data_IF_207056498452
#
_entry.id   IF_207056498452
#
_cell.length_a   1.000
_cell.length_b   1.000
_cell.length_c   1.000
_cell.angle_alpha   90.00
_cell.angle_beta   90.00
_cell.angle_gamma   90.00
#
_symmetry.space_group_name_H-M   'P 1'
#
loop_
_entity.id
_entity.type
_entity.pdbx_description
1 polymer ?
#
# COMPACT_ATOMS: atom_id res chain seq x y z
N UNK A 1 -1.21 -18.47 -0.23
CA UNK A 1 -2.45 -17.47 -0.31
C UNK A 1 -2.62 -16.04 -0.03
N UNK A 2 -2.54 -15.27 -1.20
CA UNK A 2 -2.98 -13.80 -0.91
C UNK A 2 -3.19 -13.68 0.15
N UNK A 3 -2.95 -12.46 1.20
CA UNK A 3 -3.23 -11.93 2.31
C UNK A 3 -4.73 -11.18 1.74
N UNK A 4 -5.98 -11.59 1.97
CA UNK A 4 -6.94 -10.99 1.93
C UNK A 4 -8.04 -11.82 2.01
N UNK A 5 -9.60 -11.29 2.03
CA UNK A 5 -10.62 -11.52 1.75
C UNK A 5 -10.85 -12.32 -0.20
N UNK A 6 -11.63 -13.68 0.12
CA UNK A 6 -11.99 -13.75 -1.16
C UNK A 6 -13.32 -13.32 -1.78
N UNK A 7 -13.60 -11.81 -1.77
CA UNK A 7 -15.37 -11.50 -1.71
C UNK A 7 -15.08 -10.93 -2.86
N UNK A 8 -15.95 -10.90 -3.73
CA UNK A 8 -16.27 -10.73 -5.21
C UNK A 8 -16.30 -8.74 -4.78
N UNK A 9 -16.59 -8.33 -3.60
CA UNK A 9 -16.28 -6.92 -4.01
C UNK A 9 -15.13 -6.31 -4.22
N UNK A 10 -13.65 -7.10 -3.37
CA UNK A 10 -12.74 -6.32 -2.88
C UNK A 10 -12.54 -6.22 -3.86
N UNK A 11 -10.61 -5.48 -4.04
CA UNK A 11 -9.72 -4.74 -4.74
C UNK A 11 -9.26 -5.75 -5.20
N UNK A 12 -8.70 -5.83 -6.29
CA UNK A 12 -7.23 -6.65 -7.02
C UNK A 12 -6.79 -6.70 -6.35
N UNK A 13 -6.02 -8.42 -5.89
CA UNK A 13 -4.64 -8.41 -4.91
C UNK A 13 -3.43 -6.94 -5.35
N UNK A 14 -3.10 -6.11 -4.17
CA UNK A 14 -2.54 -5.22 -4.09
C UNK A 14 -1.29 -5.56 -3.98
N UNK A 15 -0.50 -5.85 -4.83
CA UNK A 15 0.78 -6.75 -4.20
C UNK A 15 1.91 -5.76 -5.62
N UNK A 16 2.78 -5.61 -4.93
CA UNK A 16 4.27 -5.48 -5.70
C UNK A 16 5.68 -6.10 -5.17
N UNK A 17 6.35 -5.81 -6.21
CA UNK A 17 7.78 -7.20 -5.91
C UNK A 17 8.76 -5.76 -5.98
N UNK A 18 9.67 -5.63 -4.77
CA UNK A 18 10.63 -4.57 -4.26
C UNK A 18 12.06 -5.26 -4.20
N UNK A 19 12.99 -5.50 -5.04
CA UNK A 19 14.24 -6.43 -4.80
C UNK A 19 14.27 -7.70 -4.64
N UNK A 20 13.55 -8.29 -5.53
CA UNK A 20 13.21 -9.45 -5.86
C UNK A 20 12.06 -10.05 -4.17
N UNK A 21 11.63 -9.45 -3.66
CA UNK A 21 10.83 -9.75 -2.66
C UNK A 21 9.30 -9.17 -3.13
N UNK A 22 8.43 -10.10 -2.67
CA UNK A 22 7.04 -9.69 -2.88
C UNK A 22 6.33 -9.24 -1.16
N UNK A 23 5.49 -8.16 -2.04
CA UNK A 23 4.71 -7.97 -0.65
C UNK A 23 3.25 -7.55 -1.20
N UNK A 24 2.72 -7.56 -0.15
CA UNK A 24 0.60 -7.30 -0.40
C UNK A 24 0.29 -6.10 0.60
N UNK A 25 -0.41 -5.15 0.17
CA UNK A 25 -1.02 -4.51 1.32
C UNK A 25 -2.48 -5.26 1.41
N UNK A 26 -2.67 -5.68 2.60
CA UNK A 26 -3.56 -6.49 3.67
C UNK A 26 -4.90 -5.63 3.62
N UNK A 27 -5.82 -5.04 2.64
CA UNK A 27 -6.41 -4.06 2.89
C UNK A 27 -7.64 -5.27 3.89
N UNK A 28 -7.26 -6.15 4.94
CA UNK A 28 -9.01 -6.60 5.32
C UNK A 28 -7.79 -6.18 7.14
N UNK A 29 -6.73 -6.28 7.49
CA UNK A 29 -5.93 -6.13 8.41
C UNK A 29 -5.37 -4.84 8.65
N UNK A 30 -5.42 -3.90 7.50
CA UNK A 30 -4.78 -2.96 6.80
C UNK A 30 -3.36 -2.62 7.02
N UNK A 31 -2.31 -3.57 6.53
CA UNK A 31 -1.22 -4.00 6.92
C UNK A 31 -0.16 -4.51 5.46
N UNK A 32 0.73 -3.78 5.58
CA UNK A 32 1.57 -4.13 4.40
C UNK A 32 2.40 -5.80 5.17
N UNK A 33 2.72 -6.75 4.30
CA UNK A 33 3.07 -7.91 4.51
C UNK A 33 4.11 -8.68 3.76
N UNK A 34 5.13 -8.85 3.78
CA UNK A 34 6.18 -9.54 2.95
C UNK A 34 6.07 -11.34 3.09
N UNK A 35 6.12 -11.42 2.04
CA UNK A 35 6.12 -13.13 1.53
C UNK A 35 7.34 -13.56 2.11
N UNK A 36 7.16 -14.87 2.61
CA UNK A 36 8.74 -15.73 3.12
C UNK A 36 8.18 -16.84 1.94
N UNK A 37 9.23 -16.96 0.75
CA UNK A 37 9.48 -17.67 0.07
C UNK A 37 9.75 -19.30 0.19
N UNK A 38 10.70 -19.30 1.57
CA UNK A 38 11.04 -20.67 2.37
C UNK A 38 9.78 -21.25 2.98
N UNK A 39 9.14 -20.75 3.87
CA UNK A 39 8.11 -21.08 4.64
C UNK A 39 6.52 -20.97 3.88
N UNK A 40 6.57 -20.29 2.70
CA UNK A 40 5.30 -20.31 2.20
C UNK A 40 4.58 -19.20 2.93
N UNK A 41 4.92 -18.54 3.39
CA UNK A 41 4.08 -17.55 4.56
C UNK A 41 4.05 -15.68 4.49
N UNK A 42 3.23 -15.11 5.14
CA UNK A 42 3.50 -13.85 4.91
C UNK A 42 3.54 -13.05 6.24
N UNK A 43 4.42 -12.41 6.78
CA UNK A 43 4.57 -11.34 7.41
C UNK A 43 4.65 -9.67 7.95
N UNK A 44 3.51 -9.34 8.90
CA UNK A 44 3.77 -8.05 8.80
C UNK A 44 4.88 -7.68 8.91
N UNK A 45 4.93 -6.27 8.07
CA UNK A 45 6.07 -5.95 8.37
C UNK A 45 5.72 -4.19 8.31
N UNK A 46 4.86 -3.70 8.14
CA UNK A 46 4.07 -2.49 8.41
C UNK A 46 2.88 -2.25 8.34
N UNK A 47 2.17 -1.66 8.62
CA UNK A 47 0.81 -0.82 8.95
C UNK A 47 1.04 -0.14 7.39
N UNK A 48 -0.52 -0.06 6.58
CA UNK A 48 -0.35 0.83 5.53
C UNK A 48 -1.35 2.42 6.46
N UNK A 49 -0.25 3.65 5.52
CA UNK A 49 -0.01 4.60 5.53
C UNK A 49 -1.82 5.38 5.82
N UNK A 50 -2.31 4.63 4.95
CA UNK A 50 -3.97 5.38 5.31
C UNK A 50 -4.86 3.70 4.73
N UNK A 51 -6.23 3.99 5.55
CA UNK A 51 -6.86 3.48 5.56
C UNK A 51 -7.70 2.67 4.37
N UNK A 52 -7.38 1.36 4.17
CA UNK A 52 -7.83 0.73 3.08
C UNK A 52 -8.90 -0.30 2.92
N UNK A 53 -9.38 -0.46 5.07
CA UNK A 53 -10.13 -1.64 4.83
C UNK A 53 -12.13 -0.83 4.62
N UNK A 54 -12.01 0.57 4.52
CA UNK A 54 -13.23 0.89 4.76
C UNK A 54 -13.95 0.91 3.22
N UNK A 55 -13.38 0.54 2.08
CA UNK A 55 -13.66 0.29 1.04
C UNK A 55 -13.19 -1.09 0.45
N UNK A 56 -13.08 -1.89 0.54
CA UNK A 56 -12.28 -3.39 0.78
C UNK A 56 -11.23 -2.67 -0.24
N UNK A 57 -10.14 -2.28 -0.14
CA UNK A 57 -9.17 -1.89 -1.09
C UNK A 57 -9.12 -1.02 -1.76
N UNK A 58 -10.39 -0.57 -2.25
CA UNK A 58 -10.75 0.52 -3.65
C UNK A 58 -10.38 1.57 -3.34
N UNK A 59 -9.74 2.49 -4.09
CA UNK A 59 -9.12 3.86 -4.24
C UNK A 59 -7.33 3.85 -3.36
N UNK A 60 -6.90 2.78 -3.40
CA UNK A 60 -5.55 2.50 -2.73
C UNK A 60 -4.57 2.27 -4.41
N UNK A 61 -3.93 2.65 -4.27
CA UNK A 61 -2.64 2.15 -5.52
C UNK A 61 -1.58 1.41 -4.74
N UNK A 62 -0.80 0.25 -4.84
CA UNK A 62 -0.42 -0.46 -4.03
C UNK A 62 0.93 -0.59 -5.22
N UNK A 63 2.00 -0.27 -5.14
CA UNK A 63 3.44 -0.41 -6.34
C UNK A 63 4.43 -0.42 -5.94
N UNK A 64 5.22 -0.41 -7.01
CA UNK A 64 6.75 -0.23 -6.77
C UNK A 64 7.43 0.91 -7.82
N UNK A 65 8.33 1.39 -6.91
CA UNK A 65 8.95 2.19 -7.64
C UNK A 65 10.86 2.27 -7.43
N UNK A 66 11.62 1.69 -8.40
CA UNK A 66 12.72 1.49 -7.88
C UNK A 66 13.27 1.19 -6.88
N UNK A 67 13.63 0.90 -5.37
CA UNK A 67 13.83 0.84 -4.01
C UNK A 67 12.77 0.72 -3.23
N UNK A 68 11.67 1.03 -3.46
CA UNK A 68 10.84 1.86 -2.89
C UNK A 68 9.19 1.31 -3.13
N UNK A 69 8.66 0.83 -2.21
CA UNK A 69 7.21 1.05 -2.07
C UNK A 69 6.16 2.07 -2.18
N UNK A 70 5.04 2.15 -2.61
CA UNK A 70 4.29 3.55 -3.07
C UNK A 70 3.07 3.19 -2.34
N UNK A 71 2.78 3.91 -1.54
CA UNK A 71 1.33 3.77 -1.29
C UNK A 71 0.39 4.72 -2.26
N UNK A 72 -0.84 5.11 -2.67
CA UNK A 72 -1.61 6.60 -3.52
C UNK A 72 -2.68 6.40 -2.79
N UNK A 73 -3.29 6.79 -1.72
CA UNK A 73 -4.46 6.94 -1.37
C UNK A 73 -5.18 8.11 -1.00
N UNK A 74 -6.24 8.22 -0.83
CA UNK A 74 -7.21 9.49 -0.14
C UNK A 74 -7.24 9.70 0.78
N UNK A 75 -7.06 10.89 1.77
CA UNK A 75 -7.16 10.88 2.94
C UNK A 75 -7.67 12.13 3.07
N UNK A 76 -9.01 12.15 4.56
CA UNK A 76 -9.74 13.15 4.33
C UNK A 76 -9.19 13.78 5.73
N UNK A 77 -8.82 15.12 5.22
CA UNK A 77 -8.70 16.17 6.64
C UNK A 77 -9.72 17.29 7.04
N UNK A 78 -8.79 18.17 7.74
CA UNK A 78 -10.30 19.72 7.93
C UNK A 78 -10.21 20.20 6.90
N UNK A 79 -8.75 20.03 5.97
CA UNK A 79 -8.38 21.28 4.58
C UNK A 79 -9.50 20.71 3.58
N UNK A 80 -9.91 19.49 3.58
CA UNK A 80 -11.14 18.86 2.35
C UNK A 80 -10.24 17.45 2.18
N UNK A 81 -10.67 16.96 0.94
CA UNK A 81 -10.54 15.34 0.82
C UNK A 81 -8.99 15.85 -0.48
N UNK A 82 -7.90 15.48 0.21
CA UNK A 82 -6.75 14.87 -0.88
C UNK A 82 -6.06 13.83 -0.84
N UNK A 83 -5.29 13.36 -2.24
CA UNK A 83 -4.39 12.96 -2.08
C UNK A 83 -3.29 12.37 -2.31
N UNK A 84 -2.53 11.60 -1.34
CA UNK A 84 -1.16 11.70 -0.87
C UNK A 84 -0.53 10.43 -0.78
N UNK A 85 0.91 10.54 -1.70
CA UNK A 85 1.31 9.63 -2.19
C UNK A 85 2.88 9.51 -0.75
N UNK A 86 2.41 7.83 -0.04
CA UNK A 86 3.59 8.04 0.73
C UNK A 86 4.17 6.90 -0.16
N UNK A 87 5.81 6.96 0.53
CA UNK A 87 6.76 6.10 0.31
C UNK A 87 7.30 5.09 1.32
N UNK A 88 8.09 4.09 1.34
CA UNK A 88 8.80 3.34 1.82
C UNK A 88 9.74 2.26 1.00
N UNK A 89 11.09 2.56 2.01
CA UNK A 89 12.55 1.99 1.31
C UNK A 89 12.10 0.86 2.15
N UNK A 90 12.17 -0.59 1.81
CA UNK A 90 12.18 -1.94 2.78
C UNK A 90 13.37 -1.83 2.72
N UNK A 91 14.40 -1.59 4.23
CA UNK A 91 15.76 -2.16 4.32
C UNK A 91 15.73 -3.88 4.92
N UNK A 92 16.91 -4.14 4.86
CA UNK A 92 17.05 -5.94 5.56
C UNK A 92 17.43 -5.04 6.75
N UNK A 93 16.84 -5.50 7.58
CA UNK A 93 16.55 -5.73 9.16
C UNK A 93 15.89 -4.88 10.00
N UNK A 94 15.26 -3.39 9.14
CA UNK A 94 14.70 -2.50 10.03
C UNK A 94 13.17 -2.78 9.64
N UNK A 95 12.57 -3.43 10.92
CA UNK A 95 10.95 -3.91 11.26
C UNK A 95 10.72 -2.74 12.09
N UNK A 96 11.38 -2.03 12.20
CA UNK A 96 11.16 -1.37 13.82
C UNK A 96 11.39 0.11 13.78
N UNK A 97 11.33 0.85 12.46
CA UNK A 97 11.31 2.68 12.60
C UNK A 97 11.18 3.19 11.89
N UNK A 98 10.37 4.41 11.09
CA UNK A 98 10.79 5.05 10.51
C UNK A 98 9.05 4.85 9.87
N UNK A 99 7.92 5.76 10.49
CA UNK A 99 6.85 6.27 9.22
C UNK A 99 6.98 6.11 7.91
N UNK A 100 6.07 5.88 6.86
CA UNK A 100 5.89 6.58 5.96
C UNK A 100 6.51 7.46 6.32
N UNK A 101 7.12 7.67 4.51
CA UNK A 101 7.50 9.50 4.27
C UNK A 101 6.58 9.75 3.38
N UNK A 102 5.99 11.05 3.50
CA UNK A 102 4.88 11.31 2.15
C UNK A 102 6.13 11.89 0.74
N UNK A 103 6.18 11.45 -0.45
CA UNK A 103 6.03 12.04 -1.35
C UNK A 103 5.82 13.35 -1.89
N UNK A 104 4.39 13.58 -1.85
CA UNK A 104 3.68 14.33 -2.58
C UNK A 104 2.19 14.33 -2.25
N UNK A 105 1.88 15.83 -2.04
CA UNK A 105 0.19 15.98 -1.73
C UNK A 105 -0.29 16.53 -2.51
N UNK A 106 -1.53 15.90 -3.16
CA UNK A 106 -2.06 16.80 -4.35
C UNK A 106 -3.90 16.95 -3.48
N UNK A 107 -3.73 18.75 -3.25
CA UNK A 107 -5.10 18.73 -2.69
C UNK A 107 -6.56 19.24 -3.72
N UNK A 108 -7.43 19.10 -3.34
CA UNK A 108 -8.62 19.31 -4.24
C UNK A 108 -9.62 18.13 -5.58
N UNK A 109 -8.14 16.92 -5.09
CA UNK A 109 -8.25 15.86 -5.92
C UNK A 109 -9.43 14.94 -5.81
N UNK A 110 -10.33 14.84 -4.92
CA UNK A 110 -11.01 14.18 -3.99
C UNK A 110 -9.88 12.82 -3.80
N UNK A 111 -11.42 12.12 -2.72
CA UNK A 111 -10.24 10.68 -2.12
C UNK A 111 -10.55 9.77 -2.59
N UNK A 112 -10.38 9.66 -3.83
CA UNK A 112 -10.43 8.51 -4.38
C UNK A 112 -9.75 8.23 -6.01
N UNK A 113 -9.18 7.10 -5.65
CA UNK A 113 -7.51 7.01 -6.72
C UNK A 113 -8.40 6.10 -8.18
N UNK A 114 -9.17 6.91 -8.64
CA UNK A 114 -9.74 5.87 -10.00
C UNK A 114 -8.89 5.25 -10.80
N UNK A 115 -7.61 5.05 -11.14
CA UNK A 115 -7.10 4.52 -12.22
C UNK A 115 -5.93 3.70 -11.11
N UNK A 116 -5.75 2.72 -11.80
CA UNK A 116 -4.60 1.89 -11.38
C UNK A 116 -3.10 2.72 -12.43
N UNK A 117 -2.91 3.70 -10.98
CA UNK A 117 -1.56 4.28 -11.18
C UNK A 117 -0.30 3.53 -11.93
N UNK A 118 0.00 3.63 -13.00
CA UNK A 118 1.19 2.98 -13.63
C UNK A 118 2.44 3.72 -13.41
N UNK A 119 3.27 2.99 -12.61
CA UNK A 119 4.56 4.08 -12.11
C UNK A 119 5.30 2.98 -12.65
N UNK A 120 6.20 3.57 -14.17
CA UNK A 120 7.11 3.24 -14.34
C UNK A 120 8.54 3.57 -13.70
N UNK A 121 9.65 2.93 -13.69
CA UNK A 121 10.83 2.98 -12.86
C UNK A 121 12.09 3.25 -14.08
#
# INVERSE_FOLDING_TARGET
MYPGGNRATQSPPLVAVVKNQLYAADQSTNEVKKYDKENNTWNVVRPLPVRADSSNGWGLAFKACGDKLLVVGGHRGPQGEVIVLHYWRPEEGNMGGADWDILSIRERAGAFVYNCAIMGC
#
